data_IF_744405830339
#
_entry.id   IF_744405830339
#
_cell.length_a   1.000
_cell.length_b   1.000
_cell.length_c   1.000
_cell.angle_alpha   90.00
_cell.angle_beta   90.00
_cell.angle_gamma   90.00
#
_symmetry.space_group_name_H-M   'P 1'
#
loop_
_entity.id
_entity.type
_entity.pdbx_description
1 polymer ?
#
# COMPACT_ATOMS: atom_id res chain seq x y z
N UNK A 1 -23.45 -11.48 -3.39
CA UNK A 1 -22.56 -10.91 -2.50
C UNK A 1 -21.73 -10.19 -3.00
N UNK A 2 -21.42 -9.12 -2.61
CA UNK A 2 -20.83 -7.75 -3.44
C UNK A 2 -19.31 -7.89 -3.33
N UNK A 3 -18.28 -7.25 -3.85
CA UNK A 3 -16.69 -6.97 -3.29
C UNK A 3 -16.81 -6.65 -2.15
N UNK A 4 -17.31 -5.09 -1.61
CA UNK A 4 -17.28 -5.12 -0.27
C UNK A 4 -17.74 -5.94 0.83
N UNK A 5 -18.41 -6.77 0.60
CA UNK A 5 -19.00 -7.55 1.72
C UNK A 5 -17.79 -8.21 1.93
N UNK A 6 -17.30 -8.95 0.42
CA UNK A 6 -16.19 -10.17 0.88
C UNK A 6 -15.16 -9.29 1.96
N UNK A 7 -14.93 -7.87 2.00
CA UNK A 7 -13.71 -7.85 2.68
C UNK A 7 -14.20 -7.73 4.05
N UNK A 8 -15.72 -7.31 3.87
CA UNK A 8 -16.31 -6.98 5.59
C UNK A 8 -16.03 -8.53 6.42
N UNK A 9 -15.99 -9.53 5.59
CA UNK A 9 -15.98 -10.87 5.92
C UNK A 9 -15.01 -11.33 5.86
N UNK A 10 -13.64 -10.98 5.64
CA UNK A 10 -12.11 -11.16 5.48
C UNK A 10 -11.67 -10.39 6.76
N UNK A 11 -12.05 -9.76 7.31
CA UNK A 11 -12.06 -8.75 8.09
C UNK A 11 -11.54 -9.13 9.64
N UNK A 12 -12.67 -10.03 10.17
CA UNK A 12 -11.96 -10.81 11.15
C UNK A 12 -10.78 -11.65 11.12
N UNK A 13 -10.61 -12.28 9.67
CA UNK A 13 -9.20 -13.31 9.84
C UNK A 13 -8.11 -12.15 9.69
N UNK A 14 -7.94 -11.12 9.18
CA UNK A 14 -6.68 -10.38 9.57
C UNK A 14 -6.68 -9.98 11.10
N UNK A 15 -7.73 -9.43 11.69
CA UNK A 15 -7.50 -8.86 12.86
C UNK A 15 -7.15 -10.42 14.26
N UNK A 16 -7.89 -11.64 13.77
CA UNK A 16 -7.25 -12.97 14.06
C UNK A 16 -5.54 -13.66 14.13
N UNK A 17 -5.19 -12.91 12.84
CA UNK A 17 -3.27 -13.02 12.45
C UNK A 17 -3.09 -12.09 13.21
N UNK A 18 -3.28 -11.00 13.01
CA UNK A 18 -2.36 -9.75 13.81
C UNK A 18 -2.55 -10.50 15.75
N UNK A 19 -3.24 -10.57 16.11
CA UNK A 19 -3.94 -11.17 17.28
C UNK A 19 -2.89 -12.24 17.55
N UNK A 20 -2.47 -13.22 17.09
CA UNK A 20 -1.72 -14.15 16.49
C UNK A 20 0.09 -13.52 16.77
N UNK A 21 0.04 -13.18 15.98
CA UNK A 21 1.61 -12.67 15.42
C UNK A 21 1.54 -11.93 16.96
N UNK A 22 0.90 -10.58 17.64
CA UNK A 22 1.07 -10.12 18.59
C UNK A 22 1.26 -10.73 19.54
N UNK A 23 0.50 -12.30 20.09
CA UNK A 23 0.97 -13.13 21.03
C UNK A 23 1.99 -13.79 21.11
N UNK A 24 2.73 -13.85 20.06
CA UNK A 24 3.88 -14.67 19.59
C UNK A 24 5.03 -13.20 20.22
N UNK A 25 5.03 -12.48 19.70
CA UNK A 25 5.56 -11.19 20.06
C UNK A 25 6.22 -11.10 21.48
N UNK A 26 4.53 -11.18 22.30
CA UNK A 26 4.88 -10.78 23.40
C UNK A 26 5.52 -12.11 23.86
N UNK A 27 5.09 -13.82 23.80
CA UNK A 27 5.64 -14.70 24.15
C UNK A 27 7.23 -14.73 24.02
N UNK A 28 7.53 -14.14 22.83
CA UNK A 28 8.91 -14.53 22.59
C UNK A 28 10.10 -13.03 23.03
N UNK A 29 9.16 -12.09 23.55
CA UNK A 29 9.63 -10.65 24.09
C UNK A 29 10.42 -10.00 22.92
N UNK A 30 9.66 -10.00 21.92
CA UNK A 30 9.91 -9.40 20.35
C UNK A 30 8.91 -8.71 19.99
N UNK A 31 8.08 -7.83 20.81
CA UNK A 31 6.78 -7.17 20.59
C UNK A 31 7.51 -5.99 19.29
N UNK A 32 6.31 -5.92 17.91
CA UNK A 32 6.93 -4.96 16.85
C UNK A 32 5.49 -4.54 17.04
N UNK A 33 4.27 -4.43 17.88
CA UNK A 33 3.05 -3.42 17.62
C UNK A 33 3.63 -2.03 18.66
N UNK A 34 2.84 -1.66 18.76
CA UNK A 34 2.48 -0.31 19.43
C UNK A 34 1.05 0.57 18.82
N UNK A 35 0.45 0.71 19.74
CA UNK A 35 -0.89 1.15 19.81
C UNK A 35 -1.19 2.13 18.52
N UNK A 36 -0.61 3.00 18.72
CA UNK A 36 -0.70 4.32 17.76
C UNK A 36 -0.06 3.80 15.94
N UNK A 37 0.77 3.30 16.14
CA UNK A 37 1.22 2.88 15.15
C UNK A 37 0.13 2.05 13.95
N UNK A 38 -0.50 0.85 15.06
CA UNK A 38 -1.47 -0.10 14.62
C UNK A 38 -2.81 0.44 14.27
N UNK A 39 -3.39 1.65 14.89
CA UNK A 39 -4.34 2.37 14.67
C UNK A 39 -3.70 3.18 13.45
N UNK A 40 -2.78 3.41 13.11
CA UNK A 40 -3.00 4.61 12.05
C UNK A 40 -2.60 3.71 11.12
N UNK A 41 -2.13 2.32 11.11
CA UNK A 41 -2.40 1.52 9.86
C UNK A 41 -3.45 0.89 9.91
N UNK A 42 -4.06 0.65 10.30
CA UNK A 42 -5.24 -0.33 9.87
C UNK A 42 -6.04 1.21 9.81
N UNK A 43 -6.29 2.33 10.11
CA UNK A 43 -6.96 3.53 9.73
C UNK A 43 -6.78 4.22 8.26
N UNK A 44 -5.67 3.97 8.00
CA UNK A 44 -5.37 3.93 6.76
C UNK A 44 -6.13 3.04 5.89
N UNK A 45 -5.75 2.01 5.89
CA UNK A 45 -6.39 1.06 4.97
C UNK A 45 -7.97 0.85 5.32
N UNK A 46 -9.18 1.22 6.54
CA UNK A 46 -10.16 1.61 6.19
C UNK A 46 -10.45 2.78 4.95
N UNK A 47 -9.30 3.89 5.32
CA UNK A 47 -9.97 5.11 4.51
C UNK A 47 -9.86 4.76 3.41
N UNK A 48 -8.38 3.61 2.60
CA UNK A 48 -8.20 3.11 1.50
C UNK A 48 -9.59 2.23 1.02
N UNK A 49 -10.01 1.45 1.91
CA UNK A 49 -11.57 0.36 1.48
C UNK A 49 -12.87 1.20 0.91
N UNK A 50 -12.78 2.50 2.14
CA UNK A 50 -13.82 3.13 1.87
C UNK A 50 -13.54 4.16 0.69
N UNK A 51 -12.15 4.81 0.18
CA UNK A 51 -12.54 5.10 -1.22
C UNK A 51 -12.49 4.50 -2.65
N UNK A 52 -12.40 3.06 -1.99
CA UNK A 52 -12.16 2.13 -3.26
C UNK A 52 -13.78 2.04 -3.89
N UNK A 53 -14.97 2.40 -2.76
CA UNK A 53 -16.13 2.29 -3.30
C UNK A 53 -16.27 3.49 -5.05
N UNK A 54 -15.60 4.70 -4.62
CA UNK A 54 -15.55 5.26 -5.55
C UNK A 54 -15.18 5.46 -6.84
N UNK A 55 -13.57 4.52 -6.92
CA UNK A 55 -12.74 4.64 -7.52
C UNK A 55 -12.62 2.80 -8.42
N UNK A 56 -13.47 2.13 -7.92
CA UNK A 56 -13.99 1.03 -8.34
C UNK A 56 -13.87 1.06 -10.14
N UNK A 57 -14.37 1.93 -10.37
CA UNK A 57 -14.99 2.00 -11.62
C UNK A 57 -13.28 2.77 -12.82
N UNK A 58 -12.84 3.27 -11.92
CA UNK A 58 -10.96 3.29 -12.40
C UNK A 58 -10.14 2.23 -12.96
N UNK A 59 -10.47 1.14 -11.85
CA UNK A 59 -9.70 -0.03 -12.31
C UNK A 59 -10.80 -1.08 -12.70
N UNK A 60 -11.59 -1.52 -12.36
CA UNK A 60 -12.06 -2.80 -13.17
C UNK A 60 -12.90 -2.28 -14.15
N UNK A 61 -13.93 -1.36 -14.37
CA UNK A 61 -14.49 -0.64 -15.34
C UNK A 61 -13.98 -0.21 -17.02
N UNK A 62 -12.47 0.32 -16.30
CA UNK A 62 -11.78 0.36 -17.65
C UNK A 62 -11.11 -0.96 -18.02
N UNK A 63 -10.97 -1.64 -17.28
CA UNK A 63 -10.03 -2.98 -17.41
C UNK A 63 -10.98 -3.96 -18.28
N UNK A 64 -12.37 -3.79 -17.87
CA UNK A 64 -13.48 -4.57 -18.89
C UNK A 64 -13.72 -3.97 -19.85
N UNK A 65 -13.49 -2.60 -19.83
CA UNK A 65 -13.91 -1.55 -21.25
C UNK A 65 -13.14 -2.26 -21.96
N UNK A 66 -11.50 -2.14 -21.84
CA UNK A 66 -10.55 -2.52 -22.84
C UNK A 66 -10.63 -3.75 -23.21
N UNK A 67 -10.95 -4.95 -22.37
CA UNK A 67 -11.41 -6.37 -22.36
C UNK A 67 -12.04 -6.66 -23.49
N UNK A 68 -13.32 -5.57 -23.71
CA UNK A 68 -14.63 -6.42 -24.36
C UNK A 68 -14.17 -5.84 -25.41
N UNK A 69 -13.51 -4.56 -25.88
CA UNK A 69 -13.23 -3.37 -27.04
C UNK A 69 -12.08 -4.18 -27.65
N UNK A 70 -10.88 -4.57 -27.11
CA UNK A 70 -9.75 -4.85 -28.07
C UNK A 70 -9.32 -5.85 -27.47
N UNK A 71 -9.48 -6.94 -26.56
CA UNK A 71 -9.29 -8.34 -26.50
C UNK A 71 -9.17 -9.05 -27.40
N UNK A 72 -7.82 -9.55 -27.71
CA UNK A 72 -7.01 -10.55 -28.89
C UNK A 72 -7.43 -11.81 -29.04
N UNK A 73 -7.35 -12.49 -27.46
CA UNK A 73 -7.51 -13.99 -27.19
C UNK A 73 -8.62 -14.28 -25.97
N UNK A 74 -9.97 -13.45 -25.85
CA UNK A 74 -10.80 -13.52 -25.19
C UNK A 74 -11.54 -15.21 -25.02
N UNK A 75 -10.42 -16.17 -25.00
CA UNK A 75 -10.54 -17.73 -24.70
C UNK A 75 -11.14 -18.43 -23.05
N UNK A 76 -12.92 -17.93 -23.59
CA UNK A 76 -13.24 -18.15 -21.70
C UNK A 76 -12.41 -19.69 -21.27
N UNK A 77 -12.92 -20.28 -21.83
CA UNK A 77 -12.75 -21.80 -21.84
C UNK A 77 -11.22 -22.24 -21.37
N UNK A 78 -10.29 -21.63 -22.61
CA UNK A 78 -9.00 -21.70 -21.97
C UNK A 78 -8.68 -21.12 -20.30
N UNK A 79 -9.33 -20.00 -20.27
CA UNK A 79 -8.88 -18.68 -18.47
C UNK A 79 -9.33 -19.79 -17.51
N UNK A 80 -10.59 -20.46 -18.22
CA UNK A 80 -10.96 -21.44 -16.84
C UNK A 80 -10.30 -22.51 -16.84
N UNK A 81 -9.22 -22.94 -17.19
CA UNK A 81 -8.39 -24.17 -16.89
C UNK A 81 -7.25 -23.85 -15.99
N UNK A 82 -6.87 -24.97 -15.40
CA UNK A 82 -6.07 -24.39 -14.25
C UNK A 82 -4.67 -24.07 -14.85
N UNK A 83 -4.26 -24.21 -16.07
CA UNK A 83 -3.01 -23.82 -16.92
C UNK A 83 -3.36 -21.84 -17.03
N UNK A 84 -4.82 -21.89 -17.22
CA UNK A 84 -5.39 -20.65 -17.50
C UNK A 84 -4.82 -19.95 -16.25
N UNK A 85 -5.78 -20.53 -15.44
CA UNK A 85 -5.55 -19.38 -13.91
C UNK A 85 -4.17 -19.63 -13.49
N UNK A 86 -3.40 -20.39 -13.62
CA UNK A 86 -1.70 -19.89 -13.54
C UNK A 86 -0.80 -19.06 -14.39
N UNK A 87 -1.10 -19.32 -15.23
CA UNK A 87 -0.96 -18.33 -16.47
C UNK A 87 -1.06 -16.48 -16.17
N UNK A 88 -2.67 -16.30 -15.56
CA UNK A 88 -3.36 -15.31 -14.83
C UNK A 88 -2.51 -14.70 -13.86
N UNK A 89 -2.48 -15.56 -12.77
CA UNK A 89 -1.82 -15.54 -11.74
C UNK A 89 -0.05 -15.08 -12.31
N UNK A 90 0.56 -15.20 -12.65
CA UNK A 90 2.15 -15.32 -13.03
C UNK A 90 2.34 -14.21 -13.90
N UNK A 91 1.06 -13.53 -14.86
CA UNK A 91 1.01 -12.35 -15.81
C UNK A 91 0.67 -11.09 -14.87
N UNK A 92 -0.55 -11.33 -14.03
CA UNK A 92 -0.67 -10.44 -12.52
C UNK A 92 0.51 -10.06 -11.88
N UNK A 93 0.89 -11.08 -11.13
CA UNK A 93 2.38 -10.69 -10.31
C UNK A 93 3.70 -9.99 -11.13
N UNK A 94 3.88 -10.44 -12.49
CA UNK A 94 4.54 -9.23 -13.33
C UNK A 94 3.75 -7.89 -13.53
N UNK A 95 3.02 -8.09 -13.73
CA UNK A 95 2.13 -6.59 -14.02
C UNK A 95 2.46 -6.00 -12.66
N UNK A 96 2.16 -6.56 -11.76
CA UNK A 96 2.15 -6.04 -10.33
C UNK A 96 3.67 -5.46 -9.92
N UNK A 97 4.97 -6.39 -10.20
CA UNK A 97 6.40 -6.18 -10.39
C UNK A 97 6.06 -4.86 -10.69
N UNK A 98 5.67 -4.80 -12.19
CA UNK A 98 6.47 -3.11 -12.94
C UNK A 98 5.66 -2.05 -11.82
N UNK A 99 4.14 -2.23 -11.60
CA UNK A 99 3.39 -1.10 -11.06
C UNK A 99 3.79 -0.97 -9.68
N UNK A 100 4.37 -2.02 -9.21
CA UNK A 100 5.29 -1.70 -7.60
C UNK A 100 6.60 -0.87 -7.75
N UNK A 101 7.34 -1.51 -9.07
CA UNK A 101 8.56 -0.80 -9.06
C UNK A 101 8.88 0.95 -9.38
N UNK A 102 7.39 1.22 -10.83
CA UNK A 102 6.88 2.51 -10.48
C UNK A 102 6.71 3.51 -9.31
N UNK A 103 5.74 2.53 -8.41
CA UNK A 103 6.04 3.48 -6.93
C UNK A 103 7.16 3.66 -6.34
N UNK A 104 8.55 3.07 -6.54
CA UNK A 104 9.16 3.43 -5.59
C UNK A 104 10.80 3.73 -7.01
N UNK A 105 10.39 3.81 -8.20
CA UNK A 105 11.24 4.62 -9.55
C UNK A 105 10.86 5.87 -9.54
N UNK A 106 9.69 6.45 -9.26
CA UNK A 106 9.32 7.22 -9.81
C UNK A 106 8.14 7.83 -8.57
N UNK A 107 8.34 9.50 -8.59
CA UNK A 107 7.66 10.02 -7.64
C UNK A 107 5.90 10.17 -7.81
N UNK A 108 5.54 10.36 -8.75
CA UNK A 108 3.90 10.22 -8.94
C UNK A 108 3.46 8.92 -8.37
N UNK A 109 3.75 8.14 -8.63
CA UNK A 109 3.75 6.52 -8.76
C UNK A 109 4.05 6.52 -6.61
N UNK A 110 5.24 6.69 -6.19
CA UNK A 110 5.77 6.77 -5.31
C UNK A 110 4.62 7.77 -4.00
N UNK A 111 4.13 8.97 -4.70
CA UNK A 111 3.29 9.22 -3.89
C UNK A 111 1.92 8.42 -4.12
N UNK A 112 1.69 7.46 -4.39
CA UNK A 112 0.60 6.59 -4.68
C UNK A 112 0.92 5.22 -4.03
N UNK A 113 2.19 5.68 -3.41
CA UNK A 113 2.25 4.06 -2.72
C UNK A 113 3.09 4.40 -1.29
N UNK A 114 3.93 5.53 -0.65
CA UNK A 114 4.41 5.88 0.18
C UNK A 114 3.55 5.99 1.35
N UNK A 115 2.27 5.72 1.45
CA UNK A 115 1.54 5.41 2.50
C UNK A 115 1.75 4.10 3.26
N UNK A 116 1.89 2.80 2.58
CA UNK A 116 2.62 1.98 3.14
C UNK A 116 3.73 1.61 3.67
N UNK A 117 5.16 2.63 3.21
CA UNK A 117 6.22 2.59 3.71
C UNK A 117 6.22 3.53 4.90
N UNK A 118 4.98 4.14 5.17
CA UNK A 118 5.31 5.34 6.47
C UNK A 118 5.53 4.73 7.93
N UNK A 119 5.27 3.66 8.00
CA UNK A 119 5.19 3.23 8.96
C UNK A 119 6.81 2.80 9.69
N UNK A 120 6.84 3.09 10.93
CA UNK A 120 8.01 3.05 11.33
C UNK A 120 8.63 1.67 12.26
N UNK A 121 6.88 1.55 12.27
CA UNK A 121 6.98 -0.14 13.04
C UNK A 121 7.00 -1.58 11.75
N UNK A 122 7.25 -2.97 11.94
CA UNK A 122 7.29 -3.16 10.67
C UNK A 122 6.29 -4.67 11.56
N UNK A 123 4.95 -5.09 10.74
CA UNK A 123 4.45 -6.25 11.56
C UNK A 123 3.18 -6.21 10.49
N UNK A 124 1.66 -7.51 10.98
CA UNK A 124 0.43 -7.39 10.27
C UNK A 124 -0.26 -6.09 9.90
N UNK A 125 -0.24 -5.18 10.50
CA UNK A 125 -0.99 -4.02 10.30
C UNK A 125 -0.44 -3.32 9.65
N UNK A 126 1.06 -3.35 8.92
CA UNK A 126 1.63 -2.56 8.31
C UNK A 126 0.86 -2.97 7.11
N UNK A 127 1.03 -4.28 6.43
CA UNK A 127 0.00 -4.73 5.29
C UNK A 127 -1.23 -3.96 5.08
N UNK A 128 -1.90 -3.59 6.29
CA UNK A 128 -3.34 -2.67 6.08
C UNK A 128 -3.00 -1.42 5.80
N UNK A 129 -2.14 -0.82 6.17
CA UNK A 129 -1.83 0.21 5.65
C UNK A 129 -1.91 0.65 4.40
N UNK A 130 -2.42 1.17 3.56
CA UNK A 130 -2.47 1.12 2.33
C UNK A 130 -3.53 2.47 1.94
N UNK A 131 -2.76 3.37 0.68
CA UNK A 131 -3.33 4.62 0.32
C UNK A 131 -4.65 4.22 -0.42
N UNK A 132 -5.28 5.57 -0.46
CA UNK A 132 -6.49 5.81 -1.19
C UNK A 132 -6.14 6.26 -2.60
N UNK A 133 -4.61 6.60 -3.10
CA UNK A 133 -4.57 7.24 -4.55
C UNK A 133 -4.33 6.16 -5.50
N UNK A 134 -3.67 5.31 -5.19
CA UNK A 134 -3.33 4.12 -6.34
C UNK A 134 -4.10 3.98 -7.43
N UNK A 135 -5.68 3.73 -7.00
CA UNK A 135 -6.08 3.59 -8.25
C UNK A 135 -6.88 4.79 -9.46
N UNK A 136 -5.63 5.71 -9.30
CA UNK A 136 -6.17 7.08 -10.17
C UNK A 136 -5.66 6.71 -11.37
N UNK A 137 -3.99 6.14 -11.30
CA UNK A 137 -3.20 5.55 -12.16
C UNK A 137 -3.04 4.55 -12.12
N UNK A 138 -2.67 3.34 -11.51
CA UNK A 138 -2.03 2.08 -11.15
C UNK A 138 -2.97 1.24 -12.03
N UNK A 139 -4.32 1.59 -12.37
CA UNK A 139 -5.06 0.28 -13.56
C UNK A 139 -4.09 -0.22 -14.97
N UNK A 140 -3.21 1.19 -15.84
CA UNK A 140 -2.34 0.66 -16.79
C UNK A 140 -1.56 -0.03 -16.69
N UNK A 141 -1.12 -0.48 -15.91
CA UNK A 141 -0.26 -1.82 -15.97
C UNK A 141 -0.85 -2.67 -15.73
N UNK A 142 -1.93 -2.99 -15.47
CA UNK A 142 -3.02 -4.25 -15.77
C UNK A 142 -3.66 -4.33 -17.40
N UNK A 143 -3.69 -3.17 -18.02
CA UNK A 143 -4.19 -3.17 -19.16
C UNK A 143 -3.33 -4.60 -20.20
N UNK A 144 -2.06 -4.54 -20.55
CA UNK A 144 -2.08 -5.58 -20.91
C UNK A 144 -2.55 -7.00 -21.02
N UNK A 145 -2.78 -7.02 -19.62
CA UNK A 145 -3.82 -8.48 -19.48
C UNK A 145 -4.98 -8.55 -20.04
N UNK A 146 -5.43 -7.29 -19.80
CA UNK A 146 -7.27 -7.23 -20.69
C UNK A 146 -7.43 -7.57 -22.11
N UNK A 147 -5.64 -6.68 -22.90
CA UNK A 147 -5.83 -6.87 -24.47
C UNK A 147 -5.25 -8.77 -24.68
N UNK A 148 -4.81 -8.81 -23.52
CA UNK A 148 -4.22 -10.25 -23.78
C UNK A 148 -5.38 -11.42 -23.63
N UNK A 149 -6.24 -11.40 -23.34
CA UNK A 149 -7.62 -11.76 -23.25
C UNK A 149 -8.06 -12.31 -21.87
N UNK A 150 -7.47 -11.65 -20.71
CA UNK A 150 -7.83 -12.55 -19.46
C UNK A 150 -9.18 -11.74 -19.09
N UNK A 151 -10.09 -12.95 -18.82
CA UNK A 151 -11.87 -12.29 -18.01
C UNK A 151 -11.39 -11.66 -17.32
N UNK A 152 -12.19 -10.58 -16.93
CA UNK A 152 -12.58 -9.78 -15.44
C UNK A 152 -12.62 -10.27 -14.42
N UNK A 153 -13.41 -11.64 -14.51
CA UNK A 153 -13.17 -12.67 -13.26
C UNK A 153 -12.53 -13.14 -12.59
N UNK A 154 -11.35 -13.79 -13.81
CA UNK A 154 -10.65 -14.28 -13.72
C UNK A 154 -9.26 -13.11 -13.26
N UNK A 155 -9.23 -12.31 -13.07
CA UNK A 155 -8.42 -10.76 -13.40
C UNK A 155 -8.53 -10.29 -11.70
N UNK A 156 -10.01 -10.26 -11.54
CA UNK A 156 -10.31 -10.03 -9.66
C UNK A 156 -9.80 -11.14 -8.94
N UNK A 157 -10.04 -12.41 -9.24
CA UNK A 157 -9.50 -13.27 -8.62
C UNK A 157 -8.06 -13.52 -8.50
N UNK A 158 -7.07 -13.50 -9.48
CA UNK A 158 -6.03 -13.62 -8.94
C UNK A 158 -5.13 -12.31 -8.46
N UNK A 159 -6.16 -11.15 -8.45
CA UNK A 159 -5.65 -9.72 -8.09
C UNK A 159 -5.90 -10.19 -6.31
N UNK A 160 -6.95 -10.98 -5.77
CA UNK A 160 -6.92 -10.88 -4.99
C UNK A 160 -5.95 -12.20 -3.73
N UNK A 161 -6.07 -12.93 -5.18
CA UNK A 161 -5.04 -14.41 -4.00
C UNK A 161 -3.77 -13.24 -4.41
N UNK A 162 -2.71 -12.67 -5.25
CA UNK A 162 -1.61 -12.00 -4.75
C UNK A 162 -1.47 -10.84 -3.96
N UNK A 163 -2.77 -10.01 -3.39
CA UNK A 163 -3.31 -9.20 -2.51
C UNK A 163 -3.19 -9.93 -1.32
N UNK A 164 -3.52 -11.13 -0.76
CA UNK A 164 -3.69 -12.01 0.27
C UNK A 164 -2.43 -12.57 0.09
N UNK A 165 -1.67 -13.02 -0.06
CA UNK A 165 -0.36 -13.25 -0.52
C UNK A 165 0.44 -12.04 -0.31
N UNK A 166 0.48 -11.34 -0.49
CA UNK A 166 1.20 -9.92 0.22
C UNK A 166 1.33 -9.60 2.01
N UNK A 167 -0.19 -10.35 2.50
CA UNK A 167 -0.48 -9.49 4.10
C UNK A 167 0.67 -11.00 4.45
N UNK A 168 0.94 -11.62 4.49
CA UNK A 168 1.93 -12.52 5.91
C UNK A 168 2.84 -12.41 5.52
N UNK A 169 3.22 -11.90 4.48
CA UNK A 169 5.10 -11.21 4.54
C UNK A 169 5.64 -10.24 5.43
N UNK A 170 4.14 -9.17 6.03
CA UNK A 170 4.57 -8.28 6.92
C UNK A 170 4.94 -8.77 8.34
N UNK A 171 6.38 -8.98 8.45
CA UNK A 171 6.51 -9.55 9.86
C UNK A 171 7.63 -9.59 10.20
N UNK A 172 8.17 -9.48 11.26
CA UNK A 172 9.92 -9.76 11.84
C UNK A 172 9.85 -11.19 12.56
N UNK A 173 8.42 -11.69 12.97
CA UNK A 173 8.51 -12.64 13.43
C UNK A 173 8.98 -14.51 12.99
N UNK A 174 9.09 -14.07 11.56
CA UNK A 174 9.80 -15.07 10.84
C UNK A 174 10.87 -14.59 9.96
N UNK A 175 12.51 -15.23 10.12
CA UNK A 175 13.83 -14.70 9.88
C UNK A 175 13.92 -15.40 8.37
N UNK A 176 14.31 -15.44 7.79
CA UNK A 176 15.20 -16.56 6.70
C UNK A 176 14.48 -17.48 6.31
N UNK A 177 13.64 -17.74 5.49
CA UNK A 177 13.34 -18.92 4.95
C UNK A 177 14.64 -20.00 3.62
N UNK A 178 15.27 -19.58 3.71
CA UNK A 178 16.63 -19.99 2.74
C UNK A 178 16.39 -20.19 1.26
N UNK A 179 15.57 -21.48 0.99
CA UNK A 179 15.24 -21.75 -0.51
C UNK A 179 14.35 -20.84 -0.92
N UNK A 180 13.07 -20.96 -0.13
CA UNK A 180 12.09 -19.97 -0.21
C UNK A 180 12.31 -18.74 -1.00
N UNK A 181 13.15 -17.96 -0.29
CA UNK A 181 13.51 -16.28 -0.13
C UNK A 181 14.13 -16.11 -1.49
N UNK A 182 14.63 -17.25 -2.50
CA UNK A 182 15.31 -16.94 -3.72
C UNK A 182 14.10 -17.15 -4.90
N UNK A 183 12.76 -17.77 -4.54
CA UNK A 183 11.74 -17.92 -5.70
C UNK A 183 10.83 -17.21 -5.21
N UNK A 184 10.16 -17.40 -4.30
CA UNK A 184 9.09 -16.37 -3.51
C UNK A 184 9.36 -15.10 -2.39
N UNK A 185 8.58 -14.25 -2.67
CA UNK A 185 8.79 -13.00 -1.48
C UNK A 185 7.97 -13.13 -0.06
N UNK A 186 9.50 -13.34 0.63
CA UNK A 186 9.28 -13.74 2.07
C UNK A 186 8.97 -12.73 2.84
N UNK A 187 9.10 -12.69 4.47
CA UNK A 187 8.95 -11.91 5.18
C UNK A 187 10.45 -11.09 5.12
N UNK A 188 11.75 -11.53 4.94
CA UNK A 188 13.00 -11.33 4.66
C UNK A 188 13.22 -10.59 3.45
N UNK A 189 12.74 -11.17 2.28
CA UNK A 189 12.86 -10.16 1.08
C UNK A 189 11.65 -9.13 1.51
N UNK A 190 10.60 -9.06 2.05
CA UNK A 190 9.87 -7.50 2.05
C UNK A 190 10.12 -7.14 3.11
N UNK A 191 10.52 -7.05 4.08
CA UNK A 191 11.51 -6.56 5.21
C UNK A 191 12.41 -5.31 4.45
N UNK A 192 13.61 -5.96 3.72
CA UNK A 192 14.38 -5.36 2.61
C UNK A 192 13.98 -4.03 2.20
N UNK A 193 12.97 -4.52 1.37
CA UNK A 193 11.87 -3.68 0.54
C UNK A 193 11.59 -2.47 1.05
N UNK A 194 11.07 -2.85 2.60
CA UNK A 194 10.52 -1.67 3.32
C UNK A 194 11.61 -1.10 4.11
N UNK A 195 13.00 -0.97 4.30
CA UNK A 195 13.51 -1.20 4.69
C UNK A 195 14.40 0.78 3.94
N UNK A 196 14.68 1.62 5.03
CA UNK A 196 15.49 2.88 4.35
C UNK A 196 16.98 2.56 4.53
N UNK A 197 17.60 1.88 4.74
CA UNK A 197 18.98 1.33 4.63
C UNK A 197 19.24 1.58 3.13
N UNK A 198 20.40 2.55 3.10
CA UNK A 198 21.20 2.57 1.88
C UNK A 198 21.07 1.45 1.02
N UNK A 199 21.51 0.77 1.31
CA UNK A 199 22.02 -0.83 0.87
C UNK A 199 20.82 -1.49 0.23
N UNK A 200 19.74 -0.82 0.60
CA UNK A 200 18.07 -1.59 0.66
C UNK A 200 16.99 -0.79 0.02
N UNK A 201 17.36 0.63 -0.32
CA UNK A 201 16.52 1.67 -1.45
C UNK A 201 16.77 0.47 -2.66
N UNK A 202 15.18 0.71 -3.18
CA UNK A 202 14.77 0.22 -4.49
C UNK A 202 15.53 -1.26 -4.84
N UNK A 203 14.54 -1.89 -3.76
CA UNK A 203 14.55 -3.24 -3.91
C UNK A 203 13.94 -4.49 -3.58
N UNK A 204 13.74 -5.56 -4.10
CA UNK A 204 12.65 -6.21 -3.76
C UNK A 204 11.08 -6.14 -3.97
N UNK A 205 10.81 -5.81 -5.73
CA UNK A 205 9.63 -5.63 -5.81
C UNK A 205 8.39 -6.54 -5.94
N UNK A 206 8.86 -7.57 -6.11
CA UNK A 206 8.21 -8.82 -6.29
C UNK A 206 6.61 -9.19 -5.30
N UNK A 207 5.88 -9.32 -5.55
CA UNK A 207 4.64 -9.41 -4.99
C UNK A 207 4.77 -10.89 -4.51
N UNK A 208 4.19 -11.50 -5.10
CA UNK A 208 4.32 -13.48 -5.27
C UNK A 208 6.00 -13.89 -5.20
N UNK A 209 6.40 -13.21 -6.32
CA UNK A 209 7.64 -13.98 -7.01
C UNK A 209 8.90 -12.96 -6.66
N UNK A 210 10.06 -13.28 -6.41
CA UNK A 210 11.45 -12.31 -6.38
C UNK A 210 11.94 -12.94 -7.84
N UNK A 211 11.84 -13.57 -8.25
CA UNK A 211 12.18 -14.04 -9.58
C UNK A 211 12.33 -12.96 -10.49
N UNK A 212 11.27 -11.78 -10.73
CA UNK A 212 11.26 -10.72 -11.72
C UNK A 212 12.13 -9.67 -10.78
N UNK A 213 12.87 -9.45 -10.03
CA UNK A 213 13.47 -8.61 -9.18
C UNK A 213 15.16 -9.39 -9.61
N UNK A 214 15.53 -10.60 -9.53
CA UNK A 214 16.51 -11.21 -10.27
C UNK A 214 16.72 -11.35 -11.76
N UNK A 215 15.69 -11.08 -12.28
CA UNK A 215 15.53 -10.99 -13.84
C UNK A 215 15.88 -9.18 -14.39
N UNK A 216 15.27 -8.14 -13.77
CA UNK A 216 15.67 -6.99 -13.45
C UNK A 216 16.20 -6.46 -12.48
N UNK A 217 17.33 -7.24 -12.20
CA UNK A 217 18.25 -6.14 -10.91
C UNK A 217 18.03 -5.72 -9.50
N UNK A 218 17.09 -6.04 -9.45
CA UNK A 218 16.81 -5.18 -8.23
C UNK A 218 16.45 -6.22 -6.81
N UNK A 219 17.01 -7.67 -6.88
CA UNK A 219 16.96 -8.57 -6.09
C UNK A 219 17.97 -8.11 -4.53
N UNK A 220 17.55 -8.15 -3.52
CA UNK A 220 18.87 -8.07 -2.49
C UNK A 220 18.19 -8.95 -1.12
N UNK A 221 19.23 -9.41 -0.72
CA UNK A 221 18.95 -10.36 0.87
C UNK A 221 19.42 -9.60 1.81
N UNK A 222 18.79 -9.74 2.62
CA UNK A 222 18.54 -9.01 4.34
C UNK A 222 19.93 -9.55 5.02
N UNK A 223 20.97 -8.22 4.68
CA UNK A 223 22.69 -9.35 5.07
C UNK A 223 22.56 -8.10 6.54
N UNK A 224 22.13 -7.09 6.72
CA UNK A 224 22.09 -5.99 7.97
C UNK A 224 20.57 -5.73 9.06
N UNK A 225 20.11 -5.39 9.81
CA UNK A 225 19.54 -4.89 10.44
C UNK A 225 18.29 -3.52 9.64
N UNK A 226 17.09 -3.86 8.85
CA UNK A 226 16.57 -3.37 8.88
C UNK A 226 15.65 -2.32 9.82
N UNK A 227 15.97 -0.93 9.05
CA UNK A 227 15.22 0.73 9.73
C UNK A 227 14.30 1.21 8.80
N UNK A 228 13.06 0.95 9.34
CA UNK A 228 11.52 1.27 8.81
C UNK A 228 11.17 2.37 9.06
N UNK A 229 10.40 2.83 7.72
CA UNK A 229 9.57 4.17 7.66
C UNK A 229 9.86 4.91 6.16
N UNK A 230 10.06 6.11 6.02
CA UNK A 230 10.66 7.16 4.91
C UNK A 230 11.49 7.93 5.41
N UNK A 231 12.66 7.89 4.17
CA UNK A 231 13.92 8.86 4.56
C UNK A 231 13.33 10.30 4.25
N UNK A 232 12.14 10.79 4.46
CA UNK A 232 11.51 11.93 4.67
C UNK A 232 10.43 11.49 5.93
N UNK A 233 10.29 11.64 7.09
CA UNK A 233 9.21 11.46 7.83
C UNK A 233 8.31 11.79 7.93
N UNK A 234 6.97 11.21 7.84
CA UNK A 234 5.41 11.57 7.95
C UNK A 234 6.00 12.49 9.38
N UNK A 235 5.93 12.03 10.08
CA UNK A 235 6.09 12.88 11.94
C UNK A 235 4.43 13.06 12.12
N UNK A 236 3.52 12.44 11.52
CA UNK A 236 2.13 12.43 11.91
C UNK A 236 0.99 11.11 11.87
N UNK A 237 -0.17 11.35 12.50
CA UNK A 237 -1.01 10.02 12.85
C UNK A 237 -2.24 10.76 11.26
N UNK A 238 -2.13 11.93 10.96
CA UNK A 238 -3.24 12.54 9.81
C UNK A 238 -3.30 11.31 9.01
N UNK A 239 -4.45 10.91 9.01
CA UNK A 239 -4.32 9.57 7.93
C UNK A 239 -4.57 10.40 6.09
N UNK A 240 -5.50 12.06 6.39
CA UNK A 240 -5.58 12.79 4.90
C UNK A 240 -4.07 13.22 4.35
N UNK A 241 -2.85 13.55 5.79
CA UNK A 241 -1.75 14.61 5.60
C UNK A 241 -1.12 13.50 4.77
N UNK A 242 -0.86 12.06 5.65
CA UNK A 242 -0.18 10.70 5.13
C UNK A 242 -0.32 10.31 3.80
N UNK A 243 -1.70 10.85 3.02
CA UNK A 243 -2.04 10.31 1.73
C UNK A 243 -1.30 11.46 1.10
N UNK A 244 -1.38 13.34 1.34
CA UNK A 244 -1.16 14.17 1.07
C UNK A 244 -0.01 15.06 0.78
N UNK A 245 0.99 14.55 1.72
CA UNK A 245 2.08 14.93 2.31
C UNK A 245 3.33 15.29 0.44
N UNK A 246 3.41 14.18 0.37
CA UNK A 246 4.20 13.92 -1.28
C UNK A 246 3.50 14.53 -2.26
N UNK A 247 2.57 14.31 -2.62
CA UNK A 247 2.18 15.34 -3.51
C UNK A 247 1.78 16.94 -3.28
N UNK A 248 1.78 17.04 -2.28
CA UNK A 248 2.40 18.30 -1.75
C UNK A 248 3.33 19.03 -2.14
N UNK A 249 4.53 18.11 -1.60
CA UNK A 249 6.06 18.37 -1.98
C UNK A 249 6.56 18.47 -3.16
N UNK A 250 5.59 17.61 -4.28
CA UNK A 250 5.14 17.51 -5.57
C UNK A 250 5.28 19.33 -6.50
N UNK A 251 3.70 19.24 -5.75
CA UNK A 251 3.30 20.49 -5.92
C UNK A 251 4.38 21.76 -5.98
N UNK A 252 4.68 21.90 -4.71
CA UNK A 252 5.67 22.73 -4.70
C UNK A 252 6.56 22.88 -5.62
N UNK A 253 7.61 21.70 -5.30
CA UNK A 253 8.46 21.89 -6.14
C UNK A 253 8.14 22.15 -7.80
N UNK A 254 6.82 21.86 -7.77
CA UNK A 254 6.33 21.94 -9.25
C UNK A 254 6.11 23.92 -9.56
N UNK A 255 5.36 24.37 -8.91
CA UNK A 255 5.40 25.88 -8.38
C UNK A 255 6.70 26.41 -8.42
N UNK A 256 7.30 25.90 -8.10
CA UNK A 256 8.44 27.15 -7.23
C UNK A 256 9.81 27.02 -8.55
N UNK A 257 9.86 26.29 -8.98
CA UNK A 257 10.74 26.21 -10.28
C UNK A 257 10.55 27.01 -11.83
N UNK A 258 11.53 27.85 -11.95
CA UNK A 258 11.34 28.80 -13.13
C UNK A 258 11.18 27.86 -14.29
N UNK A 259 11.66 26.57 -14.48
CA UNK A 259 12.08 25.95 -16.04
C UNK A 259 10.74 25.16 -15.83
N UNK A 260 9.67 25.73 -17.00
CA UNK A 260 8.32 25.10 -17.56
C UNK A 260 8.72 23.49 -17.58
N UNK A 261 9.78 23.16 -18.12
CA UNK A 261 10.02 21.37 -18.55
C UNK A 261 10.10 20.67 -16.76
N UNK A 262 10.73 21.24 -16.14
CA UNK A 262 10.18 20.54 -14.46
C UNK A 262 9.21 20.95 -13.81
N UNK A 263 8.72 21.88 -13.96
CA UNK A 263 6.93 21.55 -13.31
C UNK A 263 6.77 20.33 -14.14
N UNK A 264 6.93 20.11 -15.15
CA UNK A 264 6.17 18.22 -15.49
C UNK A 264 7.40 17.08 -14.74
N UNK A 265 8.60 17.26 -15.09
CA UNK A 265 9.23 16.64 -14.85
C UNK A 265 9.55 16.39 -12.79
N UNK A 266 9.07 17.37 -12.03
CA UNK A 266 9.27 16.75 -10.73
C UNK A 266 8.45 15.49 -10.41
N UNK A 267 7.14 15.47 -11.04
CA UNK A 267 6.11 14.34 -11.19
C UNK A 267 6.53 12.71 -11.78
N UNK A 268 7.46 12.80 -12.56
CA UNK A 268 8.07 11.48 -13.08
C UNK A 268 9.55 11.38 -13.27
N UNK A 269 10.32 12.07 -12.36
CA UNK A 269 11.21 11.97 -12.08
C UNK A 269 11.69 11.06 -10.51
N UNK A 270 13.20 10.22 -10.11
CA UNK A 270 12.81 9.42 -9.06
C UNK A 270 12.37 10.09 -8.27
N UNK A 271 11.90 9.47 -6.89
CA UNK A 271 11.74 10.26 -5.50
C UNK A 271 12.62 10.90 -5.29
N UNK A 272 12.55 11.91 -4.29
CA UNK A 272 13.61 12.57 -4.14
C UNK A 272 14.76 14.06 -5.11
N UNK A 273 14.06 13.78 -6.20
CA UNK A 273 15.23 14.38 -7.38
C UNK A 273 14.19 15.78 -7.07
N UNK A 274 14.68 16.85 -6.94
CA UNK A 274 14.32 18.49 -7.12
C UNK A 274 15.10 19.11 -8.26
N UNK A 275 14.40 20.67 -9.19
CA UNK A 275 14.77 21.25 -9.78
C UNK A 275 16.36 22.16 -9.35
N UNK A 276 16.85 22.35 -9.45
CA UNK A 276 18.16 22.34 -9.48
C UNK A 276 17.83 23.95 -8.55
N UNK A 277 17.19 24.90 -9.12
CA UNK A 277 16.83 25.82 -8.62
C UNK A 277 15.86 26.35 -7.48
N UNK A 278 15.50 25.21 -6.80
CA UNK A 278 14.32 24.81 -6.55
C UNK A 278 15.39 24.42 -4.83
N UNK A 279 16.12 23.29 -5.26
CA UNK A 279 16.77 23.18 -4.12
C UNK A 279 18.41 23.81 -3.70
N UNK A 280 18.19 24.92 -4.57
CA UNK A 280 19.67 26.23 -4.19
C UNK A 280 18.89 26.63 -3.17
N UNK A 281 17.53 26.99 -3.66
CA UNK A 281 16.63 28.36 -2.57
C UNK A 281 15.54 27.65 -1.52
N UNK A 282 15.71 26.41 -1.54
CA UNK A 282 14.67 25.04 -0.33
C UNK A 282 15.75 24.08 -0.07
N UNK A 283 17.12 24.29 0.52
CA UNK A 283 17.84 23.07 0.49
C UNK A 283 16.93 22.28 1.69
N UNK A 284 17.15 20.88 1.36
CA UNK A 284 16.86 19.61 2.32
C UNK A 284 18.00 18.83 2.66
N UNK A 285 17.94 18.85 4.29
CA UNK A 285 19.06 18.32 5.08
C UNK A 285 18.81 16.64 4.16
N UNK A 286 20.56 16.52 4.11
CA UNK A 286 20.94 14.60 4.13
C UNK A 286 19.98 13.65 4.79
N UNK A 287 19.51 12.95 4.21
CA UNK A 287 18.67 11.58 5.05
C UNK A 287 20.48 11.26 5.88
N UNK A 288 19.92 10.51 7.13
CA UNK A 288 21.06 10.06 8.56
C UNK A 288 20.55 8.88 8.95
N UNK A 289 20.36 7.82 8.80
CA UNK A 289 19.95 6.90 8.98
C UNK A 289 20.39 6.48 10.92
N UNK A 290 21.08 6.96 11.31
CA UNK A 290 21.63 7.24 12.72
C UNK A 290 20.74 8.52 13.56
N UNK A 291 20.43 9.10 12.69
CA UNK A 291 19.06 10.10 13.10
C UNK A 291 18.05 9.78 13.37
N UNK A 292 17.98 8.76 12.62
CA UNK A 292 15.98 8.59 12.32
C UNK A 292 15.92 7.65 14.31
N UNK A 293 14.44 8.43 14.07
CA UNK A 293 13.71 8.32 15.80
C UNK A 293 12.61 8.13 15.31
N UNK A 294 11.84 7.17 15.80
CA UNK A 294 10.26 6.87 15.74
C UNK A 294 9.59 7.90 16.22
N UNK A 295 8.50 8.14 15.43
CA UNK A 295 7.24 8.96 15.84
C UNK A 295 6.16 8.65 16.57
N UNK A 296 6.77 8.80 18.46
CA UNK A 296 6.26 8.36 19.19
C UNK A 296 5.57 9.58 20.41
N UNK A 297 4.55 10.65 20.01
CA UNK A 297 4.10 11.24 20.92
C UNK A 297 3.80 10.69 22.51
N UNK A 298 3.96 10.95 23.72
CA UNK A 298 3.36 10.35 24.70
C UNK A 298 2.03 10.62 24.87
N UNK A 299 1.37 9.52 24.78
CA UNK A 299 -0.12 9.35 25.22
C UNK A 299 -0.55 9.12 26.41
N UNK A 300 -1.34 9.82 27.19
CA UNK A 300 -1.72 9.13 28.76
C UNK A 300 -2.56 8.11 28.13
N UNK A 301 -2.85 7.15 29.19
CA UNK A 301 -3.53 6.22 29.25
C UNK A 301 -5.71 6.58 29.04
N UNK A 302 -5.73 7.56 29.24
CA UNK A 302 -7.04 8.10 28.70
C UNK A 302 -7.17 8.15 27.31
N UNK A 303 -5.83 8.81 27.22
CA UNK A 303 -5.83 9.09 25.28
C UNK A 303 -6.04 7.76 24.58
N UNK A 304 -5.16 6.81 25.21
CA UNK A 304 -5.19 5.32 24.37
C UNK A 304 -6.09 4.64 24.75
N UNK A 305 -7.16 4.75 25.72
CA UNK A 305 -8.17 3.96 25.78
C UNK A 305 -9.08 5.10 25.08
N UNK A 306 -9.28 6.12 25.03
CA UNK A 306 -10.10 6.78 23.74
C UNK A 306 -10.08 6.48 22.74
N UNK A 307 -9.07 6.47 22.35
CA UNK A 307 -8.50 6.15 21.01
C UNK A 307 -8.58 5.02 20.35
N UNK A 308 -8.41 4.19 21.56
CA UNK A 308 -8.90 2.60 21.18
C UNK A 308 -10.32 2.48 21.25
N UNK A 309 -11.43 2.95 21.72
CA UNK A 309 -12.55 2.60 21.55
C UNK A 309 -13.28 3.93 20.48
N UNK A 310 -12.72 4.91 19.90
CA UNK A 310 -12.94 5.48 18.61
C UNK A 310 -12.61 4.68 17.19
N UNK A 311 -11.54 4.10 17.54
CA UNK A 311 -11.21 3.02 16.82
C UNK A 311 -12.08 1.73 16.72
N UNK A 312 -12.81 1.28 17.40
CA UNK A 312 -13.81 0.25 17.68
C UNK A 312 -15.38 0.80 16.92
N UNK A 313 -15.24 1.66 17.45
CA UNK A 313 -16.49 2.44 16.36
C UNK A 313 -16.55 2.26 15.13
N UNK A 314 -15.66 3.08 14.65
CA UNK A 314 -14.77 3.55 13.21
C UNK A 314 -14.98 1.73 12.43
N UNK A 315 -14.57 1.05 13.06
CA UNK A 315 -14.45 -0.27 12.41
C UNK A 315 -15.95 -0.80 12.18
N UNK A 316 -16.86 -0.17 13.33
CA UNK A 316 -18.16 -0.56 13.09
C UNK A 316 -18.96 -0.19 11.83
N UNK A 317 -18.52 1.23 11.52
CA UNK A 317 -18.71 2.14 11.07
C UNK A 317 -18.65 1.89 9.45
N UNK A 318 -17.56 1.73 9.22
CA UNK A 318 -16.60 1.21 8.80
C UNK A 318 -17.48 0.09 7.46
N UNK A 319 -17.36 -1.18 8.54
CA UNK A 319 -17.63 -2.75 8.67
C UNK A 319 -19.27 -2.11 7.75
N UNK A 320 -20.27 -1.25 8.47
CA UNK A 320 -21.58 -1.12 7.63
C UNK A 320 -21.25 -0.63 6.55
N UNK A 321 -21.07 0.75 6.59
CA UNK A 321 -20.78 1.30 5.20
C UNK A 321 -20.18 0.68 4.24
N UNK A 322 -19.27 0.04 3.95
CA UNK A 322 -18.83 -1.16 3.10
C UNK A 322 -20.09 -2.44 3.16
N UNK A 323 -20.61 -2.86 3.65
CA UNK A 323 -22.06 -3.85 3.57
C UNK A 323 -22.76 -3.41 2.54
N UNK A 324 -23.58 -2.01 3.02
CA UNK A 324 -24.25 -1.39 2.35
C UNK A 324 -23.75 -0.52 0.95
N UNK A 325 -23.11 0.35 0.69
CA UNK A 325 -22.74 1.20 0.14
C UNK A 325 -22.58 0.92 -0.93
N UNK A 326 -22.27 0.02 -1.73
CA UNK A 326 -22.76 -1.12 -3.42
C UNK A 326 -24.21 -0.82 -3.69
N UNK A 327 -25.32 -1.02 -2.73
CA UNK A 327 -26.71 -0.61 -2.96
C UNK A 327 -27.04 1.06 -2.71
N UNK A 328 -26.41 1.56 -2.47
CA UNK A 328 -26.86 2.92 -1.89
C UNK A 328 -26.59 4.30 -3.12
N UNK A 329 -27.46 5.03 -3.08
CA UNK A 329 -26.98 5.90 -4.23
C UNK A 329 -25.78 6.69 -3.73
N UNK A 330 -25.46 7.37 -4.79
CA UNK A 330 -23.64 8.10 -4.62
C UNK A 330 -24.02 9.42 -3.58
N UNK A 331 -25.08 10.09 -3.68
CA UNK A 331 -25.10 10.66 -2.74
C UNK A 331 -25.53 10.50 -1.01
N UNK A 332 -26.11 9.61 -1.30
CA UNK A 332 -26.04 9.07 0.11
C UNK A 332 -24.82 8.39 0.92
N UNK A 333 -23.74 7.69 0.05
CA UNK A 333 -22.34 6.80 0.02
C UNK A 333 -21.36 7.98 0.53
N UNK A 334 -21.19 9.12 -0.34
CA UNK A 334 -20.63 10.23 -0.04
C UNK A 334 -20.78 11.07 0.81
N UNK A 335 -22.11 11.20 2.03
CA UNK A 335 -22.35 11.80 3.10
C UNK A 335 -21.28 10.81 4.11
N UNK A 336 -22.14 9.65 4.29
CA UNK A 336 -21.01 8.56 4.88
C UNK A 336 -20.42 8.21 4.79
N UNK A 337 -19.02 8.23 3.43
CA UNK A 337 -18.28 8.26 3.51
C UNK A 337 -16.98 9.90 4.78
N UNK A 338 -17.69 11.19 3.88
CA UNK A 338 -17.04 12.42 4.21
C UNK A 338 -17.47 12.19 6.39
N UNK A 339 -18.52 11.55 6.85
CA UNK A 339 -18.23 11.71 8.32
C UNK A 339 -17.23 10.35 8.80
N UNK A 340 -17.41 9.76 8.20
CA UNK A 340 -16.16 8.52 8.61
C UNK A 340 -14.82 8.82 8.36
N UNK A 341 -14.56 10.10 7.15
CA UNK A 341 -13.28 10.60 6.95
C UNK A 341 -12.86 11.51 7.78
N UNK A 342 -13.88 12.22 8.70
CA UNK A 342 -13.76 13.65 9.82
C UNK A 342 -13.24 12.53 10.74
N UNK A 343 -14.17 11.16 10.83
CA UNK A 343 -13.91 10.82 11.95
C UNK A 343 -12.50 9.79 12.59
N UNK A 344 -12.15 8.98 11.24
CA UNK A 344 -10.63 8.75 10.60
C UNK A 344 -9.68 9.72 11.20
N UNK A 345 -9.60 11.28 10.68
CA UNK A 345 -9.25 12.27 10.79
C UNK A 345 -8.72 12.78 11.87
N UNK A 346 -9.86 12.80 13.17
CA UNK A 346 -10.15 12.99 14.42
C UNK A 346 -9.75 12.02 15.17
N UNK A 347 -9.97 10.44 14.97
CA UNK A 347 -9.00 9.70 15.47
C UNK A 347 -7.54 10.14 14.97
N UNK A 348 -6.72 10.49 14.18
CA UNK A 348 -5.10 10.85 14.01
C UNK A 348 -5.00 12.02 15.10
N UNK A 349 -6.03 12.68 14.69
CA UNK A 349 -5.63 14.39 15.66
C UNK A 349 -5.06 14.03 17.25
N UNK A 350 -6.00 12.88 17.65
CA UNK A 350 -6.13 12.69 19.13
C UNK A 350 -4.97 11.95 20.20
N UNK A 351 -4.13 11.51 19.01
CA UNK A 351 -2.57 10.51 19.22
C UNK A 351 -1.47 11.09 19.18
#
# INVERSE_FOLDING_TARGET
MSPSQIIVLATPVFFALIAVEYAIGLKRQRNTYRLDDAISSIGLGMLSQISAVFTRLLRVGIYTAVYSSVAIWPDHPFWTTWAGWLTALVFYDFCYYWLHRAGHETALFWAAHVVHHQSQDYNLSTALRQTSSGALFGWVFYLPMAVAGVPPLVFGVVALIDLLYQFWVHTEQVGKLGWFDRWFCSPSNHRVHHAVNDRYLDRNYGGILVVWDRLFGSFKEEDEKCVYGTRKPLDSWDPLWANGEVYWGLLKDSWHTARWADKLRVWFKPPGWRPADVAARFPAPAFDIARVQRYAPPMSRRVQLFSAAQFALMLGGVAGFLWFADGWPLARSAVVFAVLLVSLWAIGAVQ
#
